data_IF_280641621910
#
_entry.id   IF_280641621910
#
_cell.length_a   1.000
_cell.length_b   1.000
_cell.length_c   1.000
_cell.angle_alpha   90.00
_cell.angle_beta   90.00
_cell.angle_gamma   90.00
#
_symmetry.space_group_name_H-M   'P 1'
#
loop_
_entity.id
_entity.type
_entity.pdbx_description
1 polymer ?
#
# COMPACT_ATOMS: atom_id res chain seq x y z
N UNK A 1 26.13 26.61 -5.15
CA UNK A 1 25.15 25.43 -4.75
C UNK A 1 24.26 26.44 -4.50
N UNK A 2 22.92 25.52 -5.21
CA UNK A 2 21.69 26.25 -5.63
C UNK A 2 21.23 25.95 -3.72
N UNK A 3 20.77 27.45 -3.02
CA UNK A 3 20.56 26.76 -1.83
C UNK A 3 18.34 27.79 -2.14
N UNK A 4 18.05 26.51 -3.01
CA UNK A 4 16.49 26.35 -3.29
C UNK A 4 16.19 26.07 -1.97
N UNK A 5 15.64 27.31 -1.29
CA UNK A 5 15.06 26.15 -0.19
C UNK A 5 13.38 24.80 -0.84
N UNK A 6 13.78 24.03 -0.21
CA UNK A 6 13.10 22.77 -0.48
C UNK A 6 11.53 23.31 0.16
N UNK A 7 10.73 23.24 -0.70
CA UNK A 7 9.52 23.47 -0.25
C UNK A 7 8.86 22.10 0.57
N UNK A 8 8.50 22.55 1.99
CA UNK A 8 7.70 21.62 2.52
C UNK A 8 6.20 21.91 1.92
N UNK A 9 5.40 20.19 2.39
CA UNK A 9 4.08 20.29 1.61
C UNK A 9 3.80 19.80 2.92
N UNK A 10 1.91 19.54 2.75
CA UNK A 10 1.11 19.41 3.78
C UNK A 10 0.05 19.52 3.64
N UNK A 11 -1.00 18.57 4.41
CA UNK A 11 -2.45 18.71 4.24
C UNK A 11 -3.33 19.86 3.86
N UNK A 12 -4.08 19.76 2.74
CA UNK A 12 -5.03 20.55 2.35
C UNK A 12 -6.10 20.79 3.51
N UNK A 13 -5.81 20.24 4.92
CA UNK A 13 -7.23 20.77 6.01
C UNK A 13 -6.40 20.03 7.33
N UNK A 14 -6.78 20.84 8.00
CA UNK A 14 -5.86 20.20 9.50
C UNK A 14 -7.36 18.76 9.73
N UNK A 15 -8.58 18.91 9.74
CA UNK A 15 -9.86 18.54 9.80
C UNK A 15 -9.45 17.28 9.37
N UNK A 16 -8.64 16.52 8.66
CA UNK A 16 -8.07 15.24 8.09
C UNK A 16 -9.36 14.92 6.76
N UNK A 17 -10.42 15.45 6.88
CA UNK A 17 -11.31 15.36 5.70
C UNK A 17 -10.50 14.89 4.51
N UNK A 18 -9.78 15.88 3.57
CA UNK A 18 -8.38 15.46 2.95
C UNK A 18 -7.39 14.66 2.57
N UNK A 19 -7.34 14.10 4.03
CA UNK A 19 -6.86 12.81 4.28
C UNK A 19 -7.45 11.49 4.14
N UNK A 20 -8.83 11.42 4.90
CA UNK A 20 -9.58 10.60 4.38
C UNK A 20 -9.44 10.32 3.21
N UNK A 21 -10.26 11.40 2.15
CA UNK A 21 -10.36 11.40 0.71
C UNK A 21 -9.37 10.82 0.17
N UNK A 22 -7.97 11.11 0.37
CA UNK A 22 -6.70 10.93 0.00
C UNK A 22 -6.79 9.70 0.14
N UNK A 23 -7.17 9.11 1.23
CA UNK A 23 -7.14 7.47 1.73
C UNK A 23 -7.71 6.38 0.58
N UNK A 24 -8.83 7.37 0.74
CA UNK A 24 -10.17 6.24 -0.48
C UNK A 24 -9.48 6.20 -1.58
N UNK A 25 -9.28 7.62 -2.67
CA UNK A 25 -9.09 7.66 -3.74
C UNK A 25 -7.96 6.89 -3.89
N UNK A 26 -6.64 6.93 -3.14
CA UNK A 26 -5.32 5.68 -2.72
C UNK A 26 -6.05 4.18 -2.70
N UNK A 27 -6.94 3.40 -1.92
CA UNK A 27 -7.16 2.23 -1.98
C UNK A 27 -8.21 2.03 -2.95
N UNK A 28 -9.28 2.65 -3.85
CA UNK A 28 -10.58 2.82 -5.02
C UNK A 28 -9.57 1.84 -5.99
N UNK A 29 -8.00 1.88 -6.82
CA UNK A 29 -7.86 1.12 -7.56
C UNK A 29 -7.22 -0.36 -7.35
N UNK A 30 -6.91 -0.48 -6.06
CA UNK A 30 -6.04 -1.12 -5.75
C UNK A 30 -7.86 -2.45 -5.15
N UNK A 31 -8.39 -1.92 -5.02
CA UNK A 31 -9.67 -2.84 -4.49
C UNK A 31 -10.25 -2.93 -5.75
N UNK A 32 -10.78 -2.28 -6.56
CA UNK A 32 -11.13 -2.71 -8.02
C UNK A 32 -10.36 -3.93 -8.76
N UNK A 33 -9.16 -3.85 -8.75
CA UNK A 33 -8.21 -4.82 -9.26
C UNK A 33 -8.70 -5.94 -8.50
N UNK A 34 -9.01 -6.17 -6.56
CA UNK A 34 -9.27 -7.22 -6.43
C UNK A 34 -10.68 -7.49 -6.50
N UNK A 35 -11.40 -6.78 -6.99
CA UNK A 35 -12.90 -7.24 -7.30
C UNK A 35 -13.00 -8.10 -8.60
N UNK A 36 -12.43 -7.60 -9.22
CA UNK A 36 -11.87 -7.88 -10.89
C UNK A 36 -11.06 -9.64 -10.58
N UNK A 37 -10.46 -9.79 -10.13
CA UNK A 37 -9.98 -10.82 -9.61
C UNK A 37 -10.56 -11.88 -8.85
N UNK A 38 -11.82 -11.12 -8.20
CA UNK A 38 -12.72 -12.33 -7.34
C UNK A 38 -13.70 -12.94 -8.86
N UNK A 39 -13.95 -11.90 -9.43
CA UNK A 39 -15.12 -12.15 -10.35
C UNK A 39 -14.22 -13.15 -11.24
N UNK A 40 -13.06 -12.95 -11.86
CA UNK A 40 -12.56 -13.76 -12.77
C UNK A 40 -12.12 -15.38 -12.17
N UNK A 41 -12.19 -14.97 -10.72
CA UNK A 41 -11.71 -16.85 -10.01
C UNK A 41 -13.48 -17.41 -10.30
N UNK A 42 -14.11 -16.85 -10.42
CA UNK A 42 -15.78 -17.41 -10.89
C UNK A 42 -15.88 -18.18 -12.17
N UNK A 43 -14.24 -17.60 -12.72
CA UNK A 43 -14.84 -18.26 -14.41
C UNK A 43 -14.11 -19.48 -14.28
N UNK A 44 -14.52 -20.84 -15.20
CA UNK A 44 -14.58 -21.75 -14.94
C UNK A 44 -13.00 -22.51 -15.11
N UNK A 45 -12.22 -21.55 -15.72
CA UNK A 45 -11.11 -21.54 -16.76
C UNK A 45 -9.41 -21.17 -15.54
N UNK A 46 -10.09 -20.19 -14.42
CA UNK A 46 -9.34 -19.77 -13.33
C UNK A 46 -9.07 -19.89 -11.94
N UNK A 47 -10.17 -21.05 -11.81
CA UNK A 47 -10.66 -21.38 -10.28
C UNK A 47 -9.10 -21.79 -9.48
N UNK A 48 -7.69 -21.32 -9.54
CA UNK A 48 -6.90 -21.97 -8.28
C UNK A 48 -6.21 -21.42 -7.65
N UNK A 49 -6.24 -19.84 -8.13
CA UNK A 49 -5.42 -18.71 -7.46
C UNK A 49 -5.32 -17.26 -7.02
N UNK A 50 -6.87 -17.33 -7.61
CA UNK A 50 -7.16 -15.53 -8.05
C UNK A 50 -8.05 -15.32 -6.84
N UNK A 51 -8.67 -15.96 -5.88
CA UNK A 51 -9.33 -15.82 -4.53
C UNK A 51 -8.46 -15.14 -3.01
N UNK A 52 -7.51 -16.03 -3.02
CA UNK A 52 -7.00 -15.02 -1.90
C UNK A 52 -6.15 -14.14 -2.59
N UNK A 53 -5.68 -13.66 -3.51
CA UNK A 53 -4.64 -12.40 -4.12
C UNK A 53 -5.70 -11.56 -4.12
N UNK A 54 -6.80 -11.35 -4.71
CA UNK A 54 -8.02 -10.92 -4.82
C UNK A 54 -8.44 -10.12 -3.41
N UNK A 55 -8.82 -10.92 -2.46
CA UNK A 55 -8.89 -10.85 -0.68
C UNK A 55 -7.60 -9.27 -0.47
N UNK A 56 -6.66 -9.99 -0.42
CA UNK A 56 -5.04 -9.61 -0.34
C UNK A 56 -5.16 -8.00 -0.78
N UNK A 57 -5.83 -7.88 -1.99
CA UNK A 57 -5.78 -6.70 -2.68
C UNK A 57 -6.77 -6.05 -1.96
N UNK A 58 -8.25 -6.49 -1.99
CA UNK A 58 -9.08 -5.70 -1.14
C UNK A 58 -8.93 -5.25 0.43
N UNK A 59 -8.56 -5.78 1.14
CA UNK A 59 -8.35 -5.71 2.50
C UNK A 59 -6.94 -5.52 2.59
N UNK A 60 -6.00 -6.00 2.28
CA UNK A 60 -4.66 -5.46 2.32
C UNK A 60 -4.36 -3.58 1.66
N UNK A 61 -5.01 -3.63 0.86
CA UNK A 61 -5.31 -2.04 0.08
C UNK A 61 -5.81 -0.97 1.13
N UNK A 62 -6.64 -1.63 2.17
CA UNK A 62 -7.49 -0.97 3.21
C UNK A 62 -6.53 -0.52 4.45
N UNK A 63 -6.15 -1.61 4.68
CA UNK A 63 -5.29 -1.90 5.81
C UNK A 63 -4.09 -0.92 5.19
N UNK A 64 -3.60 -0.82 4.49
CA UNK A 64 -1.73 -0.10 4.21
C UNK A 64 -2.63 1.43 4.03
N UNK A 65 -3.98 1.38 3.99
CA UNK A 65 -4.32 3.17 3.42
C UNK A 65 -4.42 3.88 4.51
N UNK A 66 -4.94 2.77 5.48
CA UNK A 66 -5.21 3.00 7.19
C UNK A 66 -3.85 3.59 7.87
N UNK A 67 -2.73 2.69 7.92
CA UNK A 67 -1.61 2.72 8.11
C UNK A 67 -0.63 4.12 7.18
N UNK A 68 -0.71 4.26 5.78
CA UNK A 68 -0.54 5.25 5.11
C UNK A 68 -0.64 6.50 5.93
N UNK A 69 -2.51 7.02 6.07
CA UNK A 69 -3.08 8.01 6.61
C UNK A 69 -2.51 8.32 7.84
N UNK A 70 -2.33 7.32 8.63
CA UNK A 70 -1.95 7.77 10.10
C UNK A 70 -0.17 8.16 9.89
N UNK A 71 0.07 7.00 9.07
CA UNK A 71 2.37 7.93 9.10
C UNK A 71 2.13 9.43 8.50
N UNK A 72 1.30 9.47 7.90
CA UNK A 72 1.19 11.31 6.92
C UNK A 72 0.39 11.71 7.98
N UNK A 73 -0.59 11.36 8.88
CA UNK A 73 -1.14 12.44 10.27
C UNK A 73 0.15 12.71 10.96
N UNK A 74 0.55 11.42 11.05
CA UNK A 74 1.71 12.22 12.54
C UNK A 74 2.64 12.53 11.92
N UNK A 75 3.61 12.58 10.26
CA UNK A 75 4.41 13.43 9.85
C UNK A 75 3.75 15.18 9.40
N UNK A 76 2.78 15.24 9.29
CA UNK A 76 2.36 16.21 9.05
C UNK A 76 3.03 17.29 9.78
N UNK A 77 3.02 17.19 11.00
CA UNK A 77 3.41 18.05 12.32
C UNK A 77 4.95 18.92 11.51
N UNK A 78 5.62 18.01 11.31
CA UNK A 78 7.22 18.16 10.71
C UNK A 78 7.30 18.55 9.29
N UNK A 79 6.13 18.78 8.27
CA UNK A 79 5.84 18.76 7.00
C UNK A 79 6.50 17.46 6.38
N UNK A 80 6.43 17.42 5.02
CA UNK A 80 7.05 16.37 4.02
C UNK A 80 8.24 17.24 3.15
N UNK A 81 9.38 16.61 2.59
CA UNK A 81 10.45 17.10 2.17
C UNK A 81 10.17 16.98 0.70
N UNK A 82 8.72 16.55 0.11
CA UNK A 82 8.62 16.00 -1.20
C UNK A 82 7.84 15.01 -1.65
N UNK A 83 7.90 14.68 -3.11
CA UNK A 83 6.86 13.71 -3.46
C UNK A 83 7.33 12.35 -3.10
N UNK A 84 8.67 12.41 -2.63
CA UNK A 84 9.42 10.99 -2.16
C UNK A 84 8.83 10.46 -0.75
N UNK A 85 8.28 11.15 0.08
CA UNK A 85 8.06 10.72 1.10
C UNK A 85 6.61 10.26 1.43
N UNK A 86 5.90 10.62 0.21
CA UNK A 86 4.19 10.05 0.29
C UNK A 86 4.45 8.93 -0.90
N UNK A 87 5.63 8.61 -1.86
CA UNK A 87 6.19 7.09 -2.20
C UNK A 87 6.55 5.92 -0.85
N UNK A 88 7.54 6.77 -0.01
CA UNK A 88 7.80 5.78 0.90
C UNK A 88 6.68 4.91 1.72
N UNK A 89 5.86 6.26 2.27
CA UNK A 89 4.95 6.06 3.23
C UNK A 89 4.17 4.73 2.13
N UNK A 90 4.10 4.80 1.52
CA UNK A 90 2.91 4.21 0.32
C UNK A 90 3.54 2.66 0.24
N UNK A 91 5.21 3.10 0.07
CA UNK A 91 5.70 1.26 -0.24
C UNK A 91 5.71 0.97 1.76
N UNK A 92 6.02 1.47 2.62
CA UNK A 92 6.34 0.93 3.64
C UNK A 92 5.02 0.53 4.31
N UNK A 93 3.90 0.93 4.09
CA UNK A 93 2.67 0.85 4.69
C UNK A 93 2.29 -0.94 3.87
N UNK A 94 2.46 -0.66 2.46
CA UNK A 94 2.16 -1.79 1.73
C UNK A 94 3.40 -2.95 1.58
N UNK A 95 4.68 -2.97 2.33
CA UNK A 95 5.19 -4.02 2.48
C UNK A 95 4.89 -4.49 3.70
N UNK A 96 4.73 -3.70 4.93
CA UNK A 96 3.75 -4.16 6.01
C UNK A 96 3.09 -5.63 5.88
N UNK A 97 2.09 -4.80 5.28
CA UNK A 97 0.79 -5.13 4.86
C UNK A 97 1.46 -7.14 4.21
N UNK A 98 2.02 -7.17 3.23
CA UNK A 98 2.13 -7.79 2.24
C UNK A 98 3.24 -9.18 3.64
N UNK A 99 4.15 -8.65 4.34
CA UNK A 99 4.84 -9.25 5.13
C UNK A 99 3.88 -10.09 6.18
N UNK A 100 2.94 -9.08 6.44
CA UNK A 100 1.87 -9.76 7.54
C UNK A 100 0.78 -11.04 6.87
N UNK A 101 0.74 -10.73 5.35
CA UNK A 101 -0.08 -11.68 4.93
C UNK A 101 0.74 -12.56 4.60
N UNK A 102 2.02 -12.56 4.95
CA UNK A 102 2.81 -13.83 4.38
C UNK A 102 2.99 -14.59 5.61
N UNK A 103 2.95 -13.89 6.61
CA UNK A 103 3.35 -14.88 7.91
C UNK A 103 1.83 -15.00 8.14
N UNK A 104 0.36 -14.86 8.08
CA UNK A 104 -0.78 -15.37 8.01
C UNK A 104 -0.77 -16.80 7.25
N UNK A 105 -0.81 -16.38 6.10
CA UNK A 105 -0.59 -17.91 5.07
C UNK A 105 0.25 -18.82 5.40
N UNK A 106 1.75 -18.43 6.12
CA UNK A 106 2.23 -19.67 6.45
C UNK A 106 1.55 -19.94 7.68
N UNK A 107 1.35 -19.76 8.81
CA UNK A 107 0.76 -19.74 10.11
C UNK A 107 -0.57 -20.55 9.78
N UNK A 108 -1.15 -20.47 8.83
CA UNK A 108 -2.06 -21.35 7.63
C UNK A 108 -2.27 -23.05 7.50
N UNK A 109 -0.83 -22.88 7.03
CA UNK A 109 -0.78 -24.11 6.74
C UNK A 109 -0.30 -25.23 7.67
N UNK A 110 -0.56 -24.94 8.88
CA UNK A 110 -0.87 -26.46 9.91
C UNK A 110 0.55 -27.20 9.67
N UNK A 111 2.26 -26.33 9.52
CA UNK A 111 3.66 -27.28 9.43
C UNK A 111 3.97 -26.64 10.17
N UNK A 112 4.76 -27.27 11.64
CA UNK A 112 5.65 -26.78 12.62
C UNK A 112 6.53 -26.38 12.45
N UNK A 113 7.05 -25.57 13.25
CA UNK A 113 7.83 -23.92 13.33
C UNK A 113 8.69 -24.18 12.29
N UNK A 114 9.45 -24.84 11.84
CA UNK A 114 10.88 -25.52 11.41
C UNK A 114 10.01 -25.42 9.72
N UNK A 115 9.46 -25.96 9.45
CA UNK A 115 8.71 -26.38 8.18
C UNK A 115 7.71 -24.87 7.74
N UNK A 116 7.00 -25.03 8.33
CA UNK A 116 6.07 -23.40 8.14
C UNK A 116 7.44 -21.95 8.42
N UNK A 117 8.33 -21.95 8.38
CA UNK A 117 9.15 -20.71 8.50
C UNK A 117 10.15 -21.15 7.13
N UNK A 118 10.48 -22.15 6.67
CA UNK A 118 11.09 -22.59 5.63
C UNK A 118 9.88 -22.37 4.59
N UNK A 119 8.52 -23.03 4.38
CA UNK A 119 7.75 -22.55 3.46
C UNK A 119 7.40 -21.38 3.68
N UNK A 120 7.34 -20.38 4.53
CA UNK A 120 7.37 -19.00 4.50
C UNK A 120 8.15 -18.17 3.91
N UNK A 121 9.60 -18.82 4.43
CA UNK A 121 10.49 -18.29 3.47
C UNK A 121 10.43 -18.60 1.82
N UNK A 122 10.49 -20.02 1.45
CA UNK A 122 10.99 -20.14 0.16
C UNK A 122 9.73 -19.84 -0.70
N UNK A 123 8.19 -19.67 -0.51
CA UNK A 123 6.76 -19.22 -0.96
C UNK A 123 7.19 -17.60 -0.90
N UNK A 124 7.51 -17.06 0.17
CA UNK A 124 8.12 -15.47 0.23
C UNK A 124 8.63 -15.33 -0.60
N UNK A 125 9.53 -15.89 -0.66
CA UNK A 125 10.75 -15.61 -1.88
C UNK A 125 9.99 -15.54 -3.45
N UNK A 126 9.55 -16.89 -3.59
CA UNK A 126 9.39 -16.87 -5.16
C UNK A 126 7.91 -16.43 -5.33
N UNK A 127 7.17 -15.83 -4.94
CA UNK A 127 5.77 -15.79 -5.54
C UNK A 127 5.86 -14.19 -4.79
N UNK A 128 5.84 -13.61 -3.02
CA UNK A 128 5.55 -12.71 -2.72
C UNK A 128 6.62 -11.32 -3.29
N UNK A 129 7.95 -11.56 -3.18
CA UNK A 129 9.04 -11.02 -3.91
C UNK A 129 8.78 -10.21 -5.28
N UNK A 130 8.57 -11.43 -5.93
CA UNK A 130 7.74 -10.52 -7.50
C UNK A 130 6.55 -10.33 -7.49
N UNK A 131 5.50 -10.70 -6.54
CA UNK A 131 4.62 -9.50 -6.84
C UNK A 131 4.45 -8.34 -5.91
N UNK A 132 5.43 -8.78 -5.01
CA UNK A 132 6.02 -7.22 -4.38
C UNK A 132 6.33 -6.54 -5.57
N UNK A 133 7.91 -6.49 -6.08
CA UNK A 133 8.54 -6.15 -6.96
C UNK A 133 7.54 -5.55 -8.27
N UNK A 134 7.19 -6.02 -8.93
CA UNK A 134 6.63 -6.55 -10.15
C UNK A 134 5.36 -5.38 -10.20
N UNK A 135 4.32 -5.66 -8.82
CA UNK A 135 3.05 -5.45 -9.09
C UNK A 135 2.93 -4.05 -7.88
N UNK A 136 3.32 -4.66 -6.69
CA UNK A 136 2.83 -4.14 -5.32
C UNK A 136 3.83 -2.21 -5.57
N UNK A 137 4.48 -2.77 -5.78
CA UNK A 137 5.79 -1.43 -5.80
C UNK A 137 5.17 -0.42 -6.17
N UNK A 138 5.21 -0.72 -8.26
CA UNK A 138 4.43 0.05 -9.09
C UNK A 138 3.24 0.94 -8.68
N UNK A 139 2.18 -0.17 -7.93
CA UNK A 139 0.55 0.29 -7.40
C UNK A 139 1.07 0.98 -6.08
N UNK A 140 1.81 0.88 -5.48
CA UNK A 140 1.76 1.67 -4.03
C UNK A 140 2.34 3.38 -4.62
N UNK A 141 3.28 3.60 -5.66
CA UNK A 141 4.00 4.52 -5.93
C UNK A 141 2.67 5.57 -6.72
N UNK A 142 1.85 4.64 -7.67
CA UNK A 142 0.75 5.27 -7.82
C UNK A 142 -0.22 5.89 -7.14
N UNK A 143 -0.38 4.58 -6.12
CA UNK A 143 -1.47 5.09 -5.00
C UNK A 143 -0.86 6.18 -4.06
N UNK A 144 0.28 6.15 -3.69
CA UNK A 144 1.30 7.40 -3.24
C UNK A 144 1.17 9.15 -4.49
N UNK A 145 1.46 8.92 -4.98
CA UNK A 145 0.90 10.02 -5.77
C UNK A 145 -0.51 10.23 -6.03
N UNK A 146 -1.49 9.47 -6.05
CA UNK A 146 -2.93 9.92 -6.15
C UNK A 146 -3.47 10.42 -5.26
N UNK A 147 -2.83 9.82 -3.99
CA UNK A 147 -2.92 10.41 -2.69
C UNK A 147 -2.18 12.08 -2.20
N UNK A 148 -1.10 11.99 -3.00
CA UNK A 148 -0.45 13.57 -3.12
C UNK A 148 -1.44 14.60 -3.52
N UNK A 149 -2.48 14.22 -4.41
CA UNK A 149 -2.96 15.02 -5.80
C UNK A 149 -4.28 15.75 -5.05
N UNK A 150 -4.85 14.48 -4.00
CA UNK A 150 -6.12 14.53 -3.16
C UNK A 150 -5.80 15.44 -1.88
N UNK A 151 -4.75 15.14 -1.15
CA UNK A 151 -4.83 15.54 0.48
C UNK A 151 -3.79 16.82 0.53
N UNK A 152 -2.90 16.48 -0.68
CA UNK A 152 -1.68 17.42 -0.19
C UNK A 152 -1.98 18.50 -0.54
N UNK A 153 -1.47 19.94 -0.22
CA UNK A 153 -1.33 21.40 -0.59
C UNK A 153 0.19 21.64 -0.78
N UNK A 154 0.66 22.19 -2.17
CA UNK A 154 1.65 23.05 -2.28
C UNK A 154 1.44 24.63 -1.96
N UNK A 155 2.23 24.73 -1.05
CA UNK A 155 2.41 25.92 0.12
C UNK A 155 2.97 27.48 -1.06
N UNK A 156 1.89 28.00 -1.89
CA UNK A 156 2.90 28.99 -2.85
C UNK A 156 2.76 30.15 -1.59
N UNK A 157 4.46 30.29 -1.46
CA UNK A 157 4.52 31.47 -0.80
C UNK A 157 4.16 32.79 -1.59
N UNK A 158 2.99 33.40 -1.15
CA UNK A 158 2.78 34.52 -0.98
C UNK A 158 2.46 35.70 -0.48
#
# INVERSE_FOLDING_TARGET
MDDTPTKKLYLKSPNGVWLVLGGIASCALPVIIGIWMLYADHLPRNKVLLEPIGMTFIFGSVVAACLGCLSVFLKNDEGFWGDLDFYIIGIKSATLVHICAGILQASTLGEGLISGLFIMFTFGLIVHIPLWLFITWPLSMLCGWVFKRVAVREEDQH
#
